data_IF_296840450614
#
_entry.id   IF_296840450614
#
_cell.length_a   1.000
_cell.length_b   1.000
_cell.length_c   1.000
_cell.angle_alpha   90.00
_cell.angle_beta   90.00
_cell.angle_gamma   90.00
#
_symmetry.space_group_name_H-M   'P 1'
#
loop_
_entity.id
_entity.type
_entity.pdbx_description
1 polymer ?
#
# COMPACT_ATOMS: atom_id res chain seq x y z
N UNK A 1 -73.32 8.29 38.70
CA UNK A 1 -71.98 7.97 37.84
C UNK A 1 -70.52 8.41 39.00
N UNK A 2 -69.87 7.80 39.69
CA UNK A 2 -68.78 7.80 40.18
C UNK A 2 -67.61 8.19 40.12
N UNK A 3 -66.73 9.39 41.11
CA UNK A 3 -65.23 9.36 40.81
C UNK A 3 -64.25 8.66 40.40
N UNK A 4 -64.53 7.59 41.36
CA UNK A 4 -64.16 6.70 40.69
C UNK A 4 -63.07 6.03 39.64
N UNK A 5 -63.86 6.72 38.50
CA UNK A 5 -63.62 6.60 36.85
C UNK A 5 -62.42 7.92 36.30
N UNK A 6 -62.71 8.70 37.50
CA UNK A 6 -61.75 10.02 36.38
C UNK A 6 -60.30 9.48 36.80
N UNK A 7 -59.64 9.26 38.17
CA UNK A 7 -58.50 9.16 38.98
C UNK A 7 -57.90 7.93 37.93
N UNK A 8 -58.47 6.79 37.71
CA UNK A 8 -57.84 5.46 36.95
C UNK A 8 -57.37 5.98 35.55
N UNK A 9 -58.02 6.71 34.63
CA UNK A 9 -57.26 7.42 33.77
C UNK A 9 -55.81 7.82 34.35
N UNK A 10 -56.20 8.72 34.94
CA UNK A 10 -54.59 9.82 34.95
C UNK A 10 -53.46 9.04 35.27
N UNK A 11 -53.34 8.01 36.43
CA UNK A 11 -52.28 7.27 36.14
C UNK A 11 -51.80 6.29 35.32
N UNK A 12 -52.50 6.18 34.47
CA UNK A 12 -52.22 4.89 33.02
C UNK A 12 -51.82 6.09 31.83
N UNK A 13 -51.65 7.39 32.00
CA UNK A 13 -51.20 8.22 31.01
C UNK A 13 -50.18 8.46 31.82
N UNK A 14 -49.74 9.12 33.48
CA UNK A 14 -48.61 9.14 33.85
C UNK A 14 -47.48 8.16 33.76
N UNK A 15 -48.00 6.73 33.79
CA UNK A 15 -47.23 5.35 33.57
C UNK A 15 -46.34 5.04 32.07
N UNK A 16 -47.60 5.28 31.33
CA UNK A 16 -46.93 5.81 30.08
C UNK A 16 -46.13 6.37 29.53
N UNK A 17 -45.84 7.81 30.04
CA UNK A 17 -44.81 8.67 29.85
C UNK A 17 -43.86 8.59 30.71
N UNK A 18 -44.08 7.92 31.64
CA UNK A 18 -42.95 7.58 32.69
C UNK A 18 -41.80 6.22 31.89
N UNK A 19 -43.00 5.61 31.27
CA UNK A 19 -42.44 4.11 30.27
C UNK A 19 -41.52 4.69 28.89
N UNK A 20 -42.27 5.87 28.31
CA UNK A 20 -41.93 6.59 27.08
C UNK A 20 -40.15 7.18 27.25
N UNK A 21 -40.26 7.63 28.62
CA UNK A 21 -39.06 8.88 29.33
C UNK A 21 -37.72 7.83 29.23
N UNK A 22 -38.55 6.43 30.04
CA UNK A 22 -37.20 5.53 30.39
C UNK A 22 -36.86 4.86 29.22
N UNK A 23 -37.51 4.66 28.04
CA UNK A 23 -37.29 3.52 27.06
C UNK A 23 -36.77 4.44 25.96
N UNK A 24 -37.24 5.88 25.83
CA UNK A 24 -36.21 6.65 24.97
C UNK A 24 -34.70 7.31 25.91
N UNK A 25 -34.83 7.45 27.30
CA UNK A 25 -33.54 7.41 27.87
C UNK A 25 -32.80 6.47 28.01
N UNK A 26 -33.40 4.99 28.23
CA UNK A 26 -31.99 3.60 27.56
C UNK A 26 -31.96 3.77 25.94
N UNK A 27 -33.02 4.17 25.06
CA UNK A 27 -32.67 4.45 24.23
C UNK A 27 -31.38 5.63 23.47
N UNK A 28 -31.27 6.35 23.76
CA UNK A 28 -29.95 7.15 23.89
C UNK A 28 -28.93 6.82 24.71
N UNK A 29 -29.28 6.33 25.92
CA UNK A 29 -28.13 6.08 26.48
C UNK A 29 -27.44 4.55 25.62
N UNK A 30 -27.50 4.12 24.74
CA UNK A 30 -27.93 2.92 23.84
C UNK A 30 -26.80 3.51 22.98
N UNK A 31 -27.41 4.40 22.17
CA UNK A 31 -26.79 5.11 21.45
C UNK A 31 -25.50 5.84 21.56
N UNK A 32 -25.88 6.42 22.68
CA UNK A 32 -24.64 7.40 23.31
C UNK A 32 -23.56 6.54 23.64
N UNK A 33 -23.95 4.85 24.04
CA UNK A 33 -22.89 3.83 24.30
C UNK A 33 -22.58 3.42 23.23
N UNK A 34 -23.33 2.76 21.70
CA UNK A 34 -22.51 3.25 20.74
C UNK A 34 -21.64 3.62 19.77
N UNK A 35 -22.44 4.93 20.49
CA UNK A 35 -21.20 5.82 19.56
C UNK A 35 -20.00 6.48 20.86
N UNK A 36 -19.99 6.09 22.17
CA UNK A 36 -18.59 6.01 22.45
C UNK A 36 -17.83 4.85 22.15
N UNK A 37 -18.24 3.66 21.62
CA UNK A 37 -18.01 2.50 22.01
C UNK A 37 -17.34 2.68 20.28
N UNK A 38 -17.65 3.36 19.35
CA UNK A 38 -16.91 3.97 17.94
C UNK A 38 -15.98 4.81 18.50
N UNK A 39 -15.87 5.97 19.16
CA UNK A 39 -14.94 6.53 19.13
C UNK A 39 -13.87 5.87 20.09
N UNK A 40 -14.23 5.17 21.27
CA UNK A 40 -13.25 3.85 21.84
C UNK A 40 -12.86 2.53 21.25
N UNK A 41 -13.00 2.97 19.62
CA UNK A 41 -11.87 2.17 19.06
C UNK A 41 -10.26 1.93 19.54
N UNK A 42 -10.04 0.96 20.46
CA UNK A 42 -8.87 0.64 20.66
C UNK A 42 -7.85 1.36 19.99
N UNK A 43 -6.71 1.98 20.13
CA UNK A 43 -5.73 2.20 19.58
C UNK A 43 -4.39 1.89 19.66
N UNK A 44 -5.32 0.54 19.99
CA UNK A 44 -3.93 -0.61 20.37
C UNK A 44 -4.24 -1.72 19.80
N UNK A 45 -3.11 -2.45 19.18
CA UNK A 45 -2.89 -4.06 19.06
C UNK A 45 -2.23 -4.88 19.60
N UNK A 46 -2.96 -5.43 20.46
CA UNK A 46 -2.51 -6.78 21.25
C UNK A 46 -1.96 -7.57 20.35
N UNK A 47 -0.65 -7.66 20.43
CA UNK A 47 0.47 -8.44 19.37
C UNK A 47 0.97 -9.67 20.57
N UNK A 48 0.61 -11.22 20.47
CA UNK A 48 0.60 -11.81 21.07
C UNK A 48 2.04 -12.64 21.68
N UNK A 49 3.50 -12.22 20.37
CA UNK A 49 4.60 -12.43 20.53
C UNK A 49 5.18 -10.97 20.31
N UNK A 50 6.28 -10.57 21.08
CA UNK A 50 7.25 -9.69 21.15
C UNK A 50 7.38 -9.70 19.58
N UNK A 51 6.73 -8.28 18.91
CA UNK A 51 7.02 -8.47 17.49
C UNK A 51 8.65 -6.98 17.14
N UNK A 52 9.41 -7.26 18.74
CA UNK A 52 10.80 -6.90 18.96
C UNK A 52 11.66 -7.93 17.72
N UNK A 53 11.19 -9.09 17.10
CA UNK A 53 12.23 -9.58 16.46
C UNK A 53 11.45 -10.28 15.40
N UNK A 54 12.46 -10.34 14.02
CA UNK A 54 11.01 -10.89 12.95
C UNK A 54 12.73 -11.53 12.18
N UNK A 55 12.10 -12.66 11.56
CA UNK A 55 12.89 -13.71 10.86
C UNK A 55 13.13 -13.57 9.59
N UNK A 56 13.81 -13.07 8.45
CA UNK A 56 13.85 -12.47 7.32
C UNK A 56 15.06 -13.41 6.59
N UNK A 57 14.26 -13.96 5.89
CA UNK A 57 14.90 -14.34 4.41
C UNK A 57 15.01 -13.64 3.29
N UNK A 58 17.21 -13.50 3.28
CA UNK A 58 17.55 -12.88 2.32
C UNK A 58 17.59 -13.26 1.15
N UNK A 59 17.05 -13.23 -0.07
CA UNK A 59 16.65 -13.42 -1.17
C UNK A 59 17.92 -13.87 -2.17
N UNK A 60 19.03 -12.76 -1.59
CA UNK A 60 20.57 -13.21 -2.52
C UNK A 60 21.40 -14.40 -2.24
N UNK A 61 20.86 -14.93 -0.98
CA UNK A 61 21.83 -15.73 -0.21
C UNK A 61 20.73 -17.09 0.30
N UNK A 62 19.48 -17.05 -0.20
CA UNK A 62 18.66 -17.97 0.63
C UNK A 62 19.09 -18.36 1.81
N UNK A 63 19.46 -17.29 2.75
CA UNK A 63 19.63 -17.97 4.44
C UNK A 63 18.57 -17.24 5.36
N UNK A 64 18.22 -17.18 6.33
CA UNK A 64 17.23 -16.35 7.53
C UNK A 64 17.95 -15.90 8.52
N UNK A 65 17.88 -14.56 8.71
CA UNK A 65 18.43 -14.08 9.90
C UNK A 65 17.25 -13.59 10.83
N UNK A 66 17.15 -13.53 12.18
CA UNK A 66 16.70 -12.86 13.01
C UNK A 66 17.08 -11.17 13.92
N UNK A 67 16.39 -10.29 13.27
CA UNK A 67 16.96 -9.10 14.04
C UNK A 67 15.86 -8.22 14.19
N UNK A 68 16.47 -7.05 14.90
CA UNK A 68 15.39 -6.52 15.50
C UNK A 68 14.14 -5.97 14.58
N UNK A 69 12.85 -5.49 15.14
CA UNK A 69 11.19 -4.91 14.39
C UNK A 69 12.28 -3.64 13.26
N UNK A 70 12.62 -2.66 14.25
CA UNK A 70 13.55 -1.90 14.13
C UNK A 70 14.51 -0.85 13.50
N UNK A 71 15.33 -2.61 13.52
CA UNK A 71 16.53 -2.54 12.82
C UNK A 71 15.88 -3.15 11.19
N UNK A 72 15.15 -4.33 10.98
CA UNK A 72 14.78 -4.34 10.06
C UNK A 72 14.19 -3.65 9.30
N UNK A 73 13.69 -2.15 9.75
CA UNK A 73 13.17 -1.50 9.10
C UNK A 73 13.97 0.06 9.09
N UNK A 74 15.06 -0.01 9.30
CA UNK A 74 16.34 0.54 8.78
C UNK A 74 16.96 0.14 7.26
N UNK A 75 16.95 -1.11 6.54
CA UNK A 75 16.94 -1.51 5.91
C UNK A 75 16.27 -1.82 5.01
N UNK A 76 14.87 -1.42 4.95
CA UNK A 76 13.69 -1.27 4.22
C UNK A 76 13.47 0.40 3.84
N UNK A 77 13.31 0.94 4.99
CA UNK A 77 13.30 2.76 4.31
C UNK A 77 14.76 2.69 3.70
N UNK A 78 15.99 2.65 3.78
CA UNK A 78 16.73 2.71 3.34
C UNK A 78 16.97 2.09 1.47
N UNK A 79 16.25 0.91 1.53
CA UNK A 79 16.26 0.10 0.07
C UNK A 79 14.81 0.93 -0.50
N UNK A 80 13.91 1.37 -0.12
CA UNK A 80 12.60 1.84 -0.66
C UNK A 80 12.50 3.21 -1.13
N UNK A 81 13.06 4.02 0.14
CA UNK A 81 12.74 6.02 -0.12
C UNK A 81 14.22 6.25 0.02
N UNK A 82 14.42 6.96 -0.95
CA UNK A 82 15.65 7.95 -0.64
C UNK A 82 15.90 8.78 0.58
N UNK A 83 17.01 8.79 0.73
CA UNK A 83 17.47 9.45 2.33
C UNK A 83 17.33 10.79 2.12
N UNK A 84 17.28 11.27 0.91
CA UNK A 84 17.36 12.97 0.72
C UNK A 84 16.08 13.20 1.17
N UNK A 85 14.58 12.33 0.88
CA UNK A 85 13.22 13.12 0.93
C UNK A 85 13.01 13.67 2.28
N UNK A 86 12.34 14.75 2.32
CA UNK A 86 11.38 14.78 3.52
C UNK A 86 11.64 13.90 4.49
N UNK A 87 11.52 14.63 5.75
CA UNK A 87 11.72 13.70 7.31
C UNK A 87 10.32 13.17 7.49
N UNK A 88 9.31 14.05 7.20
CA UNK A 88 8.14 13.24 7.57
C UNK A 88 7.13 12.51 6.29
N UNK A 89 8.08 12.31 5.01
CA UNK A 89 7.66 11.70 4.01
C UNK A 89 8.46 9.61 4.12
N UNK A 90 9.81 10.13 5.19
CA UNK A 90 10.37 8.86 5.54
C UNK A 90 9.73 8.61 6.50
N UNK A 91 8.99 9.06 7.45
CA UNK A 91 7.62 8.83 8.72
C UNK A 91 7.03 7.99 8.45
N UNK A 92 6.44 8.30 7.24
CA UNK A 92 5.29 7.75 6.58
C UNK A 92 5.15 6.56 6.20
N UNK A 93 6.86 6.51 4.85
CA UNK A 93 7.53 5.17 4.51
C UNK A 93 7.70 4.31 5.99
N UNK A 94 8.14 4.75 6.68
CA UNK A 94 8.76 4.10 8.42
C UNK A 94 7.15 3.14 9.14
N UNK A 95 5.92 4.17 8.92
CA UNK A 95 4.53 3.27 9.15
C UNK A 95 4.06 2.29 8.36
N UNK A 96 3.90 2.60 7.21
CA UNK A 96 3.66 1.77 6.74
C UNK A 96 4.86 0.46 6.35
N UNK A 97 5.96 0.44 6.16
CA UNK A 97 6.87 -0.64 6.48
C UNK A 97 6.77 -1.38 7.60
N UNK A 98 6.07 -0.71 8.66
CA UNK A 98 6.35 -1.40 10.08
C UNK A 98 4.77 -2.54 9.72
N UNK A 99 4.01 -1.66 9.56
CA UNK A 99 2.45 -2.34 9.52
C UNK A 99 2.93 -3.66 8.55
N UNK A 100 2.99 -3.44 7.07
CA UNK A 100 3.70 -4.58 6.65
C UNK A 100 3.90 -5.74 7.15
N UNK A 101 5.27 -5.52 7.98
CA UNK A 101 6.31 -6.67 8.89
C UNK A 101 5.19 -7.20 9.49
N UNK A 102 4.28 -6.02 10.80
CA UNK A 102 3.65 -7.07 11.37
C UNK A 102 2.23 -7.31 10.74
N UNK A 103 1.86 -7.28 9.76
CA UNK A 103 1.05 -7.98 8.93
C UNK A 103 1.38 -9.16 8.63
N UNK A 104 2.94 -9.74 8.32
CA UNK A 104 3.35 -10.81 7.83
C UNK A 104 3.70 -11.88 8.77
N UNK A 105 3.73 -11.19 9.90
CA UNK A 105 3.79 -11.82 11.43
C UNK A 105 2.82 -12.64 12.03
N UNK A 106 1.82 -11.82 11.63
CA UNK A 106 -0.09 -12.37 12.34
C UNK A 106 -0.56 -12.85 10.70
N UNK A 107 -0.39 -12.62 9.56
CA UNK A 107 -0.93 -13.29 8.60
C UNK A 107 0.57 -13.50 7.59
N UNK A 108 1.02 -15.13 7.87
CA UNK A 108 1.99 -15.61 6.89
C UNK A 108 1.83 -15.45 5.80
N UNK A 109 2.72 -15.06 4.78
CA UNK A 109 2.71 -15.14 2.87
C UNK A 109 2.85 -16.39 2.33
N UNK A 110 2.45 -17.23 2.19
CA UNK A 110 2.58 -18.19 1.57
C UNK A 110 3.60 -18.71 0.38
N UNK A 111 4.12 -17.29 0.14
CA UNK A 111 5.11 -17.67 -1.12
C UNK A 111 6.66 -17.12 -0.08
N UNK A 112 6.49 -17.07 0.88
CA UNK A 112 8.12 -16.96 2.03
C UNK A 112 7.68 -18.31 2.43
N UNK A 113 6.61 -18.97 3.32
CA UNK A 113 6.58 -20.02 3.65
C UNK A 113 6.82 -21.11 2.44
N UNK A 114 6.32 -21.37 1.18
CA UNK A 114 6.98 -22.36 0.16
C UNK A 114 8.84 -22.18 0.39
N UNK A 115 9.04 -21.17 0.22
CA UNK A 115 10.52 -21.13 -0.19
C UNK A 115 11.41 -21.97 1.15
N UNK A 116 10.97 -21.01 2.51
CA UNK A 116 11.75 -20.86 3.48
C UNK A 116 10.43 -21.53 5.11
N UNK A 117 9.92 -22.39 5.20
CA UNK A 117 8.60 -22.37 6.47
C UNK A 117 9.19 -21.44 7.94
N UNK A 118 10.16 -21.23 8.25
CA UNK A 118 10.76 -20.48 9.23
C UNK A 118 10.69 -19.30 9.40
N UNK A 119 10.97 -18.35 8.19
CA UNK A 119 10.94 -17.67 7.61
C UNK A 119 9.70 -16.54 7.41
N UNK A 120 9.72 -15.52 8.50
CA UNK A 120 8.57 -14.25 8.31
C UNK A 120 8.14 -13.56 7.20
N UNK A 121 9.27 -12.88 6.70
CA UNK A 121 9.64 -12.11 5.40
C UNK A 121 10.57 -12.15 4.67
N UNK A 122 10.16 -11.98 3.59
CA UNK A 122 11.36 -11.88 2.39
C UNK A 122 12.18 -10.17 2.12
N UNK A 123 13.27 -10.30 1.47
CA UNK A 123 13.91 -9.25 0.81
C UNK A 123 13.98 -8.92 -0.50
N UNK A 124 13.16 -10.10 -1.39
CA UNK A 124 12.43 -9.97 -2.40
C UNK A 124 11.54 -9.08 -2.60
N UNK A 125 12.14 -8.02 -3.43
CA UNK A 125 10.79 -6.75 -3.46
C UNK A 125 9.37 -7.20 -4.50
N UNK A 126 9.50 -8.56 -5.00
CA UNK A 126 8.74 -9.40 -5.84
C UNK A 126 7.48 -10.07 -4.89
N UNK A 127 8.14 -9.89 -3.73
CA UNK A 127 7.31 -11.23 -2.85
C UNK A 127 7.08 -10.30 -1.62
N UNK A 128 7.78 -9.52 -0.98
CA UNK A 128 7.47 -8.39 0.22
C UNK A 128 8.32 -7.22 -0.40
N UNK A 129 9.31 -6.62 0.76
CA UNK A 129 9.46 -5.41 0.67
C UNK A 129 10.62 -5.41 0.20
N UNK A 130 11.97 -4.30 -0.31
CA UNK A 130 12.81 -4.13 -0.41
C UNK A 130 13.91 -4.03 0.86
N UNK A 131 14.76 -4.77 0.82
CA UNK A 131 15.58 -4.17 2.04
C UNK A 131 17.11 -4.42 1.87
N UNK A 132 17.98 -3.69 2.31
CA UNK A 132 19.41 -3.57 2.45
C UNK A 132 20.28 -3.53 3.60
N UNK A 133 21.20 -4.04 3.53
CA UNK A 133 22.42 -4.18 4.67
C UNK A 133 22.95 -3.30 4.62
N UNK A 134 23.28 -2.64 6.27
CA UNK A 134 24.47 -2.05 6.63
C UNK A 134 25.43 -1.44 5.80
N UNK A 135 25.95 -3.37 5.06
CA UNK A 135 27.23 -2.70 4.14
C UNK A 135 26.88 -2.45 2.63
N UNK A 136 25.48 -2.57 2.48
CA UNK A 136 24.92 -1.65 1.16
C UNK A 136 24.66 -0.44 0.97
N UNK A 137 23.80 -0.18 2.40
CA UNK A 137 23.82 1.35 2.54
C UNK A 137 25.17 2.07 2.75
N UNK A 138 26.39 1.54 3.41
CA UNK A 138 27.47 2.64 2.91
C UNK A 138 27.91 2.30 1.87
N UNK A 139 27.65 1.02 0.80
CA UNK A 139 28.18 1.10 -0.27
C UNK A 139 27.52 2.31 -1.29
N UNK A 140 25.79 2.49 -1.05
CA UNK A 140 25.38 3.66 -1.72
C UNK A 140 25.60 4.25 -1.18
N UNK A 141 25.98 4.92 -0.22
CA UNK A 141 26.00 6.51 0.28
C UNK A 141 27.51 6.82 0.56
N UNK A 142 28.35 6.27 0.18
CA UNK A 142 29.52 6.36 0.56
C UNK A 142 29.90 6.77 1.43
N UNK A 143 31.04 7.16 1.94
CA UNK A 143 31.74 7.59 3.56
C UNK A 143 31.06 8.88 3.90
N UNK A 144 30.88 9.54 3.36
CA UNK A 144 30.81 11.45 3.43
C UNK A 144 29.08 11.13 4.08
N UNK A 145 28.10 10.65 3.14
CA UNK A 145 26.99 10.45 3.37
C UNK A 145 26.55 9.65 4.40
N UNK A 146 26.38 8.36 4.18
CA UNK A 146 26.07 7.15 5.00
C UNK A 146 25.89 7.77 6.58
N UNK A 147 26.77 8.79 6.91
CA UNK A 147 25.96 9.09 8.61
C UNK A 147 25.09 9.50 8.66
N UNK A 148 25.01 10.93 7.33
CA UNK A 148 24.16 11.91 7.68
C UNK A 148 22.25 10.89 7.14
N UNK A 149 22.78 10.36 5.94
CA UNK A 149 21.33 9.41 5.73
C UNK A 149 20.63 8.19 6.55
N UNK A 150 21.77 7.69 7.51
CA UNK A 150 21.61 6.75 8.37
C UNK A 150 20.60 7.15 9.60
N UNK A 151 21.35 8.73 9.77
CA UNK A 151 20.46 9.41 10.79
C UNK A 151 19.18 9.66 10.66
N UNK A 152 19.01 10.73 9.71
CA UNK A 152 17.57 11.10 9.20
C UNK A 152 16.58 9.48 9.02
N UNK A 153 17.35 8.90 8.41
CA UNK A 153 16.20 7.26 8.33
C UNK A 153 15.74 6.90 9.75
N UNK A 154 17.23 6.57 11.07
CA UNK A 154 17.02 6.07 12.14
C UNK A 154 16.05 7.67 13.00
N UNK A 155 16.17 8.69 12.59
CA UNK A 155 15.20 9.32 13.47
C UNK A 155 13.71 9.24 12.96
N UNK A 156 13.36 9.10 11.76
CA UNK A 156 12.25 8.71 11.05
C UNK A 156 11.29 7.54 12.06
N UNK A 157 12.82 6.74 12.05
CA UNK A 157 12.06 5.37 12.37
C UNK A 157 11.62 5.29 14.05
N UNK A 158 12.52 6.05 14.56
CA UNK A 158 12.34 6.70 16.33
C UNK A 158 11.39 7.31 16.52
N UNK A 159 11.27 8.16 16.11
CA UNK A 159 9.91 8.82 15.95
C UNK A 159 8.39 8.22 15.52
N UNK A 160 8.79 7.67 14.86
CA UNK A 160 7.05 6.90 14.70
C UNK A 160 7.42 5.19 15.28
N UNK A 161 7.94 5.29 16.16
CA UNK A 161 8.46 4.14 17.02
C UNK A 161 6.52 2.86 17.43
N UNK A 162 6.86 1.83 17.02
CA UNK A 162 5.37 1.18 16.92
C UNK A 162 4.47 1.79 16.67
N UNK A 163 4.04 2.33 15.49
CA UNK A 163 3.16 2.53 15.22
C UNK A 163 2.58 2.14 14.15
N UNK A 164 1.74 1.54 13.10
CA UNK A 164 1.29 1.04 12.41
C UNK A 164 0.03 1.10 12.03
N UNK A 165 -0.90 0.98 10.66
CA UNK A 165 -1.96 1.42 10.16
C UNK A 165 -3.37 0.09 10.86
N UNK A 166 -4.47 0.96 11.09
CA UNK A 166 -5.05 0.45 11.41
C UNK A 166 -6.79 0.51 10.29
N UNK A 167 -7.64 -0.33 9.93
CA UNK A 167 -9.09 -0.05 9.30
C UNK A 167 -9.59 -0.52 9.88
N UNK A 168 -10.45 -0.05 10.89
CA UNK A 168 -11.82 -0.88 11.60
C UNK A 168 -11.23 -1.43 12.67
N UNK A 169 -9.80 -1.20 13.07
CA UNK A 169 -9.35 -2.13 14.30
C UNK A 169 -8.89 -3.44 13.78
N UNK A 170 -8.63 -3.03 12.45
CA UNK A 170 -7.81 -4.48 11.68
C UNK A 170 -6.70 -4.18 11.13
N UNK A 171 -4.94 -4.59 11.52
CA UNK A 171 -4.16 -4.20 10.31
C UNK A 171 -4.25 -4.28 9.11
N UNK A 172 -4.14 -3.15 8.23
CA UNK A 172 -3.92 -3.23 6.70
C UNK A 172 -3.40 -3.58 5.94
N UNK A 173 -3.43 -4.00 4.68
CA UNK A 173 -1.93 -4.63 3.95
C UNK A 173 -1.74 -3.03 3.07
N UNK A 174 -0.33 -2.43 3.47
CA UNK A 174 0.02 -0.84 3.28
C UNK A 174 0.64 -0.47 2.06
N UNK A 175 0.16 -1.26 0.90
CA UNK A 175 0.99 -1.30 -0.40
C UNK A 175 1.31 0.51 -0.40
N UNK A 176 2.65 0.06 -1.43
CA UNK A 176 3.37 1.54 -1.84
C UNK A 176 3.90 1.52 -2.64
N UNK A 177 3.96 2.53 -3.89
CA UNK A 177 4.88 1.99 -4.88
C UNK A 177 5.42 4.05 -5.19
N UNK A 178 6.81 3.51 -6.08
CA UNK A 178 7.53 4.53 -6.08
C UNK A 178 6.87 6.15 -6.66
N UNK A 179 6.21 5.66 -7.79
CA UNK A 179 5.43 6.86 -8.58
C UNK A 179 4.06 6.59 -9.09
N UNK A 180 3.59 7.43 -9.14
CA UNK A 180 2.01 7.39 -9.68
C UNK A 180 1.86 8.41 -11.33
N UNK A 181 3.08 8.87 -11.70
CA UNK A 181 2.96 9.19 -13.03
C UNK A 181 2.17 10.93 -12.68
N UNK A 182 2.11 11.01 -11.52
CA UNK A 182 1.32 12.11 -11.44
C UNK A 182 -0.50 12.50 -11.60
N UNK A 183 -0.64 11.60 -11.71
CA UNK A 183 -2.30 11.68 -12.27
C UNK A 183 -3.37 10.87 -11.09
N UNK A 184 -2.76 10.76 -9.83
CA UNK A 184 -3.22 10.26 -8.53
C UNK A 184 -2.73 8.58 -8.73
N UNK A 185 -3.30 7.84 -7.52
CA UNK A 185 -3.36 6.34 -7.31
C UNK A 185 -4.59 5.53 -7.65
N UNK A 186 -4.49 4.41 -7.75
CA UNK A 186 -5.46 3.30 -8.34
C UNK A 186 -6.07 3.10 -6.91
N UNK A 187 -7.62 2.66 -7.63
CA UNK A 187 -8.41 1.77 -6.27
C UNK A 187 -7.70 0.07 -6.67
N UNK A 188 -7.50 -0.42 -5.20
CA UNK A 188 -7.15 -1.92 -5.43
C UNK A 188 -7.54 -3.04 -6.16
N UNK A 189 -8.90 -2.86 -6.31
CA UNK A 189 -9.84 -3.67 -7.12
C UNK A 189 -9.83 -3.81 -8.55
N UNK A 190 -9.04 -2.65 -9.18
CA UNK A 190 -8.76 -1.83 -10.41
C UNK A 190 -7.75 -2.99 -11.10
N UNK A 191 -6.53 -3.06 -9.74
CA UNK A 191 -5.07 -3.61 -9.80
C UNK A 191 -5.00 -5.07 -9.55
N UNK A 192 -5.95 -5.40 -9.04
CA UNK A 192 -5.81 -6.82 -8.16
C UNK A 192 -7.47 -7.79 -8.26
N UNK A 193 -7.46 -8.78 -8.04
CA UNK A 193 -8.75 -8.99 -7.83
C UNK A 193 -9.56 -8.91 -6.90
N UNK A 194 -9.12 -8.14 -5.28
CA UNK A 194 -9.29 -7.58 -3.78
C UNK A 194 -9.70 -6.35 -4.17
N UNK A 195 -10.77 -5.64 -3.72
CA UNK A 195 -11.37 -4.26 -3.55
C UNK A 195 -10.96 -3.83 -2.26
N UNK A 196 -10.20 -3.44 -1.67
CA UNK A 196 -10.02 -3.43 -0.02
C UNK A 196 -10.10 -1.50 -0.25
N UNK A 197 -11.20 -1.40 0.96
CA UNK A 197 -12.03 0.19 1.40
C UNK A 197 -10.75 1.28 1.98
N UNK A 198 -9.75 0.66 2.00
CA UNK A 198 -8.74 1.76 2.53
C UNK A 198 -7.61 1.78 1.47
N UNK A 199 -7.97 0.95 0.03
CA UNK A 199 -6.54 1.46 -1.15
C UNK A 199 -7.82 1.75 -2.25
N UNK A 200 -7.77 2.97 -1.87
CA UNK A 200 -8.77 3.61 -3.31
C UNK A 200 -7.82 4.48 -3.44
N UNK A 201 -8.57 5.16 -4.63
CA UNK A 201 -7.90 6.04 -5.78
C UNK A 201 -8.13 7.55 -5.20
N UNK A 202 -6.78 8.06 -4.86
CA UNK A 202 -6.53 9.75 -4.47
C UNK A 202 -5.70 10.81 -5.31
N UNK A 203 -6.24 12.12 -5.50
CA UNK A 203 -5.28 12.97 -5.98
C UNK A 203 -3.57 13.08 -5.41
N UNK A 204 -2.79 13.11 -6.24
CA UNK A 204 -1.59 13.24 -6.08
C UNK A 204 -0.82 14.36 -7.40
N UNK A 205 -1.46 15.49 -6.60
CA UNK A 205 -0.64 17.20 -7.45
C UNK A 205 0.19 17.35 -7.37
N UNK A 206 1.57 18.32 -7.89
CA UNK A 206 2.53 18.60 -7.91
C UNK A 206 3.84 17.90 -8.09
N UNK A 207 3.99 16.50 -8.28
CA UNK A 207 4.17 15.70 -8.50
C UNK A 207 5.47 15.94 -9.30
N UNK A 208 6.97 16.38 -8.98
CA UNK A 208 8.36 16.20 -9.80
C UNK A 208 8.49 14.63 -10.07
N UNK A 209 7.95 13.86 -11.02
CA UNK A 209 8.14 12.64 -11.52
C UNK A 209 9.72 12.23 -12.21
N UNK A 210 10.58 11.71 -11.46
CA UNK A 210 11.78 11.58 -11.71
C UNK A 210 11.42 10.20 -13.03
N UNK A 211 10.52 9.33 -13.00
CA UNK A 211 10.14 8.35 -13.45
C UNK A 211 9.56 8.63 -14.87
N UNK A 212 9.40 9.59 -15.34
CA UNK A 212 8.53 10.62 -16.63
C UNK A 212 9.89 9.92 -17.74
N UNK A 213 8.82 9.06 -18.54
CA UNK A 213 9.01 9.22 -20.33
C UNK A 213 10.39 7.95 -20.03
N UNK A 214 10.15 6.83 -19.29
CA UNK A 214 11.27 5.67 -19.61
C UNK A 214 10.96 4.77 -20.83
N UNK A 215 11.73 4.45 -21.37
CA UNK A 215 11.20 3.84 -22.76
C UNK A 215 12.18 2.83 -22.92
N UNK A 216 11.36 1.82 -23.01
CA UNK A 216 12.12 0.15 -23.29
C UNK A 216 11.40 -0.21 -24.92
N UNK A 217 12.54 -0.85 -25.75
CA UNK A 217 12.02 -1.19 -27.28
C UNK A 217 12.52 -2.45 -27.25
N UNK A 218 11.81 -3.36 -28.14
CA UNK A 218 11.58 -4.97 -28.24
C UNK A 218 11.34 -5.09 -29.80
N UNK A 219 12.19 -5.87 -30.17
CA UNK A 219 12.00 -6.91 -31.45
C UNK A 219 10.49 -7.22 -31.44
N UNK A 220 9.81 -7.33 -32.98
CA UNK A 220 8.72 -8.47 -33.16
C UNK A 220 9.10 -10.03 -32.15
N UNK A 221 10.35 -10.45 -32.69
CA UNK A 221 10.35 -11.53 -32.08
C UNK A 221 10.51 -11.74 -30.37
N UNK A 222 11.02 -10.46 -29.61
CA UNK A 222 11.01 -10.48 -28.00
C UNK A 222 10.20 -10.58 -27.90
N UNK A 223 8.43 -9.62 -28.52
CA UNK A 223 7.13 -9.55 -28.29
C UNK A 223 6.65 -10.81 -28.28
N UNK A 224 7.29 -11.56 -29.19
CA UNK A 224 6.28 -13.30 -29.57
C UNK A 224 6.99 -14.30 -28.41
N UNK A 225 8.38 -14.61 -28.15
CA UNK A 225 8.83 -14.92 -27.19
C UNK A 225 8.06 -14.57 -25.96
N UNK A 226 8.55 -13.47 -25.40
CA UNK A 226 7.97 -13.48 -23.81
C UNK A 226 6.07 -13.49 -23.53
N UNK A 227 5.43 -12.69 -25.00
CA UNK A 227 4.06 -13.17 -24.39
C UNK A 227 3.73 -13.93 -25.32
N UNK A 228 4.05 -14.52 -25.94
CA UNK A 228 3.96 -16.27 -26.46
C UNK A 228 2.81 -15.55 -27.50
N UNK A 229 2.83 -14.48 -28.60
CA UNK A 229 2.51 -14.15 -29.24
C UNK A 229 2.68 -14.45 -30.57
N UNK A 230 2.56 -14.41 -32.15
CA UNK A 230 2.76 -14.31 -33.48
C UNK A 230 2.21 -13.41 -33.56
N UNK A 231 2.99 -12.06 -33.44
CA UNK A 231 2.78 -10.68 -34.39
C UNK A 231 4.26 -11.21 -35.82
N UNK A 232 5.06 -12.18 -35.39
CA UNK A 232 5.60 -12.29 -36.79
C UNK A 232 5.33 -12.91 -38.19
N UNK A 233 4.04 -13.43 -37.73
CA UNK A 233 3.14 -14.23 -38.60
C UNK A 233 1.59 -12.83 -39.25
N UNK A 234 1.66 -11.72 -38.98
CA UNK A 234 0.85 -11.00 -39.39
C UNK A 234 1.61 -10.18 -40.61
N UNK A 235 0.84 -9.63 -41.52
CA UNK A 235 0.49 -9.16 -43.04
C UNK A 235 1.84 -8.13 -42.48
N UNK A 236 2.89 -7.56 -43.63
CA UNK A 236 3.75 -6.61 -43.20
C UNK A 236 3.20 -5.27 -43.47
N UNK A 237 1.76 -5.29 -44.32
CA UNK A 237 0.79 -4.48 -44.23
C UNK A 237 -0.13 -4.25 -43.26
N UNK A 238 0.00 -4.81 -41.86
CA UNK A 238 -1.27 -5.25 -40.30
C UNK A 238 0.10 -3.70 -39.58
N UNK A 239 1.63 -4.80 -39.85
CA UNK A 239 2.50 -4.08 -39.26
C UNK A 239 3.07 -2.58 -39.49
N UNK A 240 2.94 -2.08 -40.44
CA UNK A 240 3.21 -0.82 -41.07
C UNK A 240 2.23 0.09 -40.85
N UNK A 241 0.48 -0.55 -40.72
CA UNK A 241 -0.67 0.46 -39.95
C UNK A 241 -0.62 0.60 -38.53
N UNK A 242 0.31 -0.02 -37.82
CA UNK A 242 -0.12 -1.23 -36.07
C UNK A 242 -1.19 -1.13 -35.72
N UNK A 243 -1.68 -1.87 -37.15
CA UNK A 243 -3.05 -2.69 -36.94
C UNK A 243 -2.87 -4.07 -36.31
N UNK A 244 -3.55 -4.32 -35.02
CA UNK A 244 -3.36 -5.68 -34.66
C UNK A 244 -2.24 -5.78 -33.90
N UNK A 245 -1.43 -4.88 -33.53
CA UNK A 245 -0.03 -5.20 -32.62
C UNK A 245 -0.46 -5.20 -31.48
N UNK A 246 -0.35 -3.83 -30.91
CA UNK A 246 -1.32 -3.84 -29.26
C UNK A 246 -2.31 -2.57 -29.59
N UNK A 247 -3.36 -3.19 -28.80
CA UNK A 247 -4.43 -2.50 -28.42
C UNK A 247 -4.91 -2.34 -26.89
N UNK A 248 -4.97 -1.16 -27.11
CA UNK A 248 -5.40 -0.69 -25.24
C UNK A 248 -6.73 -0.85 -25.17
N UNK A 249 -7.53 -2.22 -24.65
CA UNK A 249 -9.18 -2.12 -24.56
C UNK A 249 -9.30 -1.20 -23.17
N UNK A 250 -8.95 -1.18 -21.85
CA UNK A 250 -9.42 -0.39 -20.77
C UNK A 250 -8.48 0.30 -19.85
N UNK A 251 -8.79 1.28 -19.76
CA UNK A 251 -7.78 2.02 -18.92
C UNK A 251 -8.60 2.86 -17.57
N UNK A 252 -7.97 2.64 -16.69
CA UNK A 252 -8.58 3.19 -14.89
C UNK A 252 -8.42 4.46 -15.28
N UNK A 253 -8.83 4.70 -14.83
CA UNK A 253 -9.69 6.76 -14.32
C UNK A 253 -8.36 7.48 -14.25
N UNK A 254 -7.45 6.72 -14.03
CA UNK A 254 -5.63 7.76 -13.49
C UNK A 254 -5.09 7.31 -14.92
N UNK A 255 -5.34 6.57 -15.84
CA UNK A 255 -4.74 6.40 -17.21
C UNK A 255 -3.83 5.16 -17.07
N UNK A 256 -3.81 4.47 -16.41
CA UNK A 256 -3.51 2.77 -16.33
C UNK A 256 -3.87 2.46 -16.87
N UNK A 257 -3.41 1.28 -18.12
CA UNK A 257 -3.87 0.42 -18.46
C UNK A 257 -4.12 -1.08 -17.67
N UNK A 258 -5.43 -1.13 -18.11
CA UNK A 258 -5.81 -2.71 -17.05
C UNK A 258 -5.78 -3.75 -17.99
N UNK A 259 -6.60 -3.51 -19.45
CA UNK A 259 -6.47 -4.90 -20.38
C UNK A 259 -6.23 -3.52 -21.29
N UNK A 260 -5.31 -4.81 -22.36
CA UNK A 260 -4.84 -4.72 -23.43
C UNK A 260 -4.71 -6.04 -24.20
N UNK A 261 -4.95 -5.71 -25.74
CA UNK A 261 -4.48 -7.28 -26.23
C UNK A 261 -3.35 -6.77 -27.14
N UNK A 262 -2.60 -7.67 -26.97
CA UNK A 262 -1.33 -7.80 -28.18
C UNK A 262 -1.85 -9.21 -29.21
N UNK A 263 -1.37 -8.66 -30.20
CA UNK A 263 -1.88 -9.76 -31.72
C UNK A 263 -2.77 -10.69 -31.81
N UNK A 264 -3.68 -10.23 -30.71
CA UNK A 264 -5.07 -10.96 -31.00
C UNK A 264 -5.12 -11.47 -29.48
N UNK A 265 -4.48 -11.79 -28.68
CA UNK A 265 -4.15 -12.37 -27.22
C UNK A 265 -4.30 -11.42 -25.90
N UNK A 266 -5.29 -11.45 -25.26
CA UNK A 266 -5.30 -9.99 -24.04
C UNK A 266 -4.19 -10.29 -22.74
N UNK A 267 -4.05 -9.82 -22.25
CA UNK A 267 -3.51 -9.34 -21.17
C UNK A 267 -3.87 -8.04 -20.20
N UNK A 268 -4.19 -8.46 -18.87
CA UNK A 268 -4.34 -7.36 -18.06
C UNK A 268 -3.02 -6.78 -17.86
N UNK A 269 -2.84 -5.26 -17.82
CA UNK A 269 -1.74 -4.51 -18.06
C UNK A 269 -0.81 -5.14 -16.86
N UNK A 270 -0.88 -5.30 -15.89
CA UNK A 270 -0.20 -5.83 -14.82
C UNK A 270 0.42 -7.23 -14.97
N UNK A 271 -0.01 -8.07 -15.71
CA UNK A 271 0.45 -9.02 -16.75
C UNK A 271 1.57 -8.88 -17.75
N UNK A 272 1.31 -7.81 -18.47
CA UNK A 272 2.30 -7.39 -19.68
C UNK A 272 2.99 -6.58 -19.31
N UNK A 273 2.88 -5.56 -17.92
CA UNK A 273 3.98 -5.05 -17.35
C UNK A 273 4.91 -5.79 -16.43
N UNK A 274 4.45 -7.09 -16.17
CA UNK A 274 5.74 -8.27 -15.46
C UNK A 274 6.12 -8.22 -16.21
N UNK A 275 5.80 -9.35 -18.04
CA UNK A 275 6.18 -9.96 -18.70
C UNK A 275 7.23 -9.27 -19.54
N UNK A 276 6.94 -7.61 -19.92
CA UNK A 276 8.12 -6.79 -20.27
C UNK A 276 9.16 -5.98 -19.41
N UNK A 277 9.11 -6.44 -18.34
CA UNK A 277 9.52 -5.86 -16.83
C UNK A 277 9.25 -4.01 -17.29
N UNK A 278 8.30 -3.98 -17.18
CA UNK A 278 7.68 -2.51 -17.24
C UNK A 278 7.73 -1.51 -16.46
N UNK A 279 8.29 -0.08 -16.01
CA UNK A 279 8.23 0.47 -14.77
C UNK A 279 7.17 0.43 -14.39
N UNK A 280 5.88 0.91 -15.24
CA UNK A 280 4.51 1.04 -14.75
C UNK A 280 3.40 0.04 -15.71
N UNK A 281 2.26 0.29 -16.01
CA UNK A 281 0.93 0.13 -16.58
C UNK A 281 0.68 1.38 -17.05
N UNK A 282 1.30 2.58 -17.05
CA UNK A 282 1.00 4.21 -17.38
C UNK A 282 1.85 3.82 -18.99
N UNK A 283 1.25 3.52 -20.18
CA UNK A 283 2.48 3.51 -21.22
C UNK A 283 1.46 4.05 -22.42
N UNK A 284 2.22 4.39 -22.84
CA UNK A 284 2.37 4.61 -24.73
C UNK A 284 3.25 3.80 -25.56
N UNK A 285 3.04 3.67 -26.88
CA UNK A 285 3.91 2.35 -27.64
C UNK A 285 3.16 3.25 -28.59
N UNK A 286 4.83 2.73 -29.77
CA UNK A 286 5.12 2.87 -31.21
C UNK A 286 5.73 1.86 -31.80
N UNK A 287 5.13 1.31 -33.14
CA UNK A 287 6.15 0.29 -33.46
C UNK A 287 6.89 1.51 -34.44
N UNK A 288 8.04 1.22 -34.57
CA UNK A 288 9.26 2.14 -35.54
C UNK A 288 10.52 0.92 -35.67
N UNK A 289 10.66 1.30 -36.89
CA UNK A 289 11.88 0.03 -37.58
C UNK A 289 12.30 -1.01 -37.39
N UNK A 290 11.30 -1.87 -37.04
CA UNK A 290 10.51 -3.14 -36.83
C UNK A 290 10.53 -3.63 -35.13
N UNK A 291 10.76 -2.51 -34.70
CA UNK A 291 10.77 -2.51 -32.73
C UNK A 291 9.26 -1.84 -32.54
N UNK A 292 8.99 -2.49 -31.06
CA UNK A 292 7.85 -1.86 -30.01
C UNK A 292 8.42 -1.24 -28.86
N UNK A 293 8.41 0.09 -29.39
CA UNK A 293 9.01 1.37 -28.17
C UNK A 293 7.41 1.63 -27.18
N UNK A 294 7.80 1.52 -26.04
CA UNK A 294 6.83 1.72 -24.87
C UNK A 294 7.53 2.23 -23.81
N UNK A 295 7.04 3.45 -24.14
CA UNK A 295 7.77 4.67 -23.14
C UNK A 295 6.39 4.34 -22.35
N UNK A 296 6.79 4.80 -20.82
CA UNK A 296 6.19 4.45 -19.74
C UNK A 296 6.09 5.91 -18.68
N UNK A 297 5.24 6.03 -17.71
CA UNK A 297 4.91 7.45 -16.89
C UNK A 297 4.95 6.45 -15.87
N UNK A 298 5.50 6.98 -14.54
CA UNK A 298 5.36 6.83 -13.17
C UNK A 298 6.45 5.18 -13.13
N UNK A 299 6.52 4.61 -11.93
CA UNK A 299 7.20 3.84 -11.38
C UNK A 299 6.33 2.72 -10.47
N UNK A 300 5.91 1.49 -10.46
CA UNK A 300 5.37 0.25 -10.04
C UNK A 300 3.82 0.79 -9.78
N UNK A 301 2.61 0.19 -8.70
CA UNK A 301 1.77 -0.85 -9.30
C UNK A 301 0.41 0.41 -9.08
N UNK A 302 0.78 1.43 -8.18
CA UNK A 302 0.09 3.00 -8.42
C UNK A 302 -1.38 2.73 -7.19
N UNK A 303 -1.44 1.72 -6.96
CA UNK A 303 -2.12 1.13 -5.51
C UNK A 303 -1.28 2.34 -3.97
N UNK A 304 -2.14 2.26 -2.97
CA UNK A 304 -1.48 2.88 -1.81
C UNK A 304 -0.70 4.35 -1.81
N UNK A 305 0.44 4.20 -1.01
CA UNK A 305 1.16 4.83 -0.79
C UNK A 305 2.04 5.47 -1.73
N UNK A 306 1.72 6.62 -2.77
CA UNK A 306 2.78 7.04 -3.63
C UNK A 306 4.25 7.80 -2.70
N UNK A 307 5.07 7.28 -3.28
CA UNK A 307 6.70 7.47 -2.53
C UNK A 307 6.83 9.52 -2.64
N UNK A 308 7.06 9.15 -3.69
CA UNK A 308 7.39 10.94 -4.69
C UNK A 308 6.22 11.94 -4.40
N UNK A 309 5.25 11.40 -4.11
CA UNK A 309 3.97 12.00 -3.70
C UNK A 309 3.49 12.16 -2.60
N UNK A 310 4.35 11.62 -1.66
CA UNK A 310 4.70 11.88 -0.27
C UNK A 310 5.22 12.47 0.09
N UNK A 311 6.78 12.63 -0.55
CA UNK A 311 7.53 13.45 -0.44
C UNK A 311 6.92 15.09 -0.93
N UNK A 312 6.43 14.95 -1.97
CA UNK A 312 5.84 16.60 -2.24
C UNK A 312 4.60 17.16 -1.38
N UNK A 313 3.92 16.13 -0.46
CA UNK A 313 3.29 16.43 0.72
C UNK A 313 3.78 17.22 1.78
N UNK A 314 4.96 16.38 2.02
CA UNK A 314 5.90 16.63 3.18
C UNK A 314 6.44 18.14 2.87
N UNK A 315 6.66 18.28 1.91
CA UNK A 315 7.66 19.60 1.46
C UNK A 315 6.48 20.63 1.37
N UNK A 316 5.35 20.46 1.47
CA UNK A 316 3.87 21.03 1.30
C UNK A 316 4.13 21.43 2.57
N UNK A 317 4.26 20.78 4.03
CA UNK A 317 4.21 21.13 5.05
C UNK A 317 3.26 20.13 5.90
N UNK A 318 2.60 19.08 5.23
CA UNK A 318 1.86 17.91 5.60
C UNK A 318 2.94 16.84 6.88
N UNK A 319 1.90 17.08 7.90
CA UNK A 319 3.43 15.74 8.72
C UNK A 319 2.44 14.14 8.18
N UNK A 320 3.52 13.12 8.76
CA UNK A 320 3.28 11.69 8.60
C UNK A 320 1.94 11.12 8.50
N UNK A 321 0.90 11.73 9.43
CA UNK A 321 -0.02 11.21 9.86
C UNK A 321 -1.06 11.54 8.71
N UNK A 322 -1.00 13.03 7.58
CA UNK A 322 -1.33 13.45 7.49
C UNK A 322 -1.19 12.90 6.12
N UNK A 323 -0.10 13.02 5.77
CA UNK A 323 0.21 12.00 4.13
C UNK A 323 -0.61 10.44 4.38
N UNK A 324 -0.25 9.75 5.73
CA UNK A 324 -0.72 8.12 5.31
C UNK A 324 -2.15 8.07 5.28
N UNK A 325 -2.99 9.41 6.19
CA UNK A 325 -4.51 9.20 5.92
C UNK A 325 -4.89 9.82 4.37
N UNK A 326 -4.19 10.40 3.65
CA UNK A 326 -4.12 10.73 2.43
C UNK A 326 -4.30 9.78 1.59
N UNK A 327 -3.46 9.11 1.81
CA UNK A 327 -3.24 7.70 1.11
C UNK A 327 -3.75 6.50 1.21
N UNK A 328 -4.07 6.18 2.64
CA UNK A 328 -5.13 5.36 2.68
C UNK A 328 -6.50 5.74 3.44
N UNK A 329 -7.55 5.45 2.56
CA UNK A 329 -8.85 5.91 3.00
C UNK A 329 -9.04 5.54 4.51
N UNK A 330 -9.83 6.46 5.26
CA UNK A 330 -10.38 6.16 6.43
C UNK A 330 -9.60 5.11 7.66
N UNK A 331 -8.06 5.10 7.44
CA UNK A 331 -7.34 4.19 7.96
C UNK A 331 -7.03 5.23 9.18
N UNK A 332 -6.39 4.34 10.65
CA UNK A 332 -6.43 5.42 12.17
C UNK A 332 -4.20 4.83 11.84
N UNK A 333 -4.17 5.60 13.08
CA UNK A 333 -2.51 5.11 13.68
C UNK A 333 -2.94 5.00 14.84
N UNK A 334 -2.71 3.28 14.86
CA UNK A 334 -2.26 2.52 16.60
C UNK A 334 -1.06 2.02 16.68
N UNK A 335 -0.69 2.33 17.89
CA UNK A 335 0.67 1.67 18.64
C UNK A 335 0.34 0.33 18.87
N UNK A 336 1.29 -0.47 18.80
CA UNK A 336 1.89 -1.55 19.09
C UNK A 336 1.98 -1.74 20.38
N UNK A 337 0.99 -2.94 21.56
CA UNK A 337 1.57 -3.21 22.43
C UNK A 337 2.81 -4.67 22.81
N UNK A 338 3.18 -4.55 23.06
CA UNK A 338 4.50 -5.35 22.89
C UNK A 338 4.60 -6.43 25.06
N UNK A 339 3.59 -7.43 24.61
CA UNK A 339 3.05 -8.11 25.43
C UNK A 339 4.30 -8.61 26.61
N UNK A 340 5.18 -7.38 27.13
CA UNK A 340 5.77 -7.83 28.48
C UNK A 340 5.18 -7.87 29.49
N UNK A 341 3.93 -7.36 29.59
CA UNK A 341 2.83 -7.63 30.75
C UNK A 341 1.78 -8.49 30.66
N UNK A 342 1.75 -10.03 30.59
CA UNK A 342 0.60 -10.41 30.59
C UNK A 342 1.01 -11.57 32.05
N UNK A 343 1.31 -11.28 32.89
CA UNK A 343 1.50 -11.84 34.10
C UNK A 343 1.16 -10.92 35.50
N UNK A 344 0.03 -10.74 35.39
CA UNK A 344 -0.97 -11.17 36.91
C UNK A 344 -1.88 -11.88 36.82
#
# INVERSE_FOLDING_TARGET
>A
MSLRFLVRRSRKHLYLALLVLVFAGAGLFFLLGKIAGYFLVDREIAIKEDPARIKVLLHDTQTVVEMGLEEYLMGVVAAEMPASFELEALKAQAVAARTYAVKRLLVPDPRVKKIKPDADISTDHTINQAWISTAEMRKRWGKWNYAAHRKKIKEAIEGTKGQVLVYQGQIIDPVYHASCGGQGTENSGEVWKVDLPYLRRVACTGHQDRHAAEQRSYSIREIDALLGTSLNALPASNLAKNAGILAVKQKSRSGRVLEVSVAGKTFSGAELRAKLELPSTRFSWQLKEGKLHIQTNGYGHGVGMCQYGANDLAGQGKNYDEILKHYYTGVEIAAIKTGKNWAE
#
